data_IF_685077944465
#
_entry.id   IF_685077944465
#
_cell.length_a   1.000
_cell.length_b   1.000
_cell.length_c   1.000
_cell.angle_alpha   90.00
_cell.angle_beta   90.00
_cell.angle_gamma   90.00
#
_symmetry.space_group_name_H-M   'P 1'
#
loop_
_entity.id
_entity.type
_entity.pdbx_description
1 polymer ?
#
# COMPACT_ATOMS: atom_id res chain seq x y z
N UNK A 1 15.63 15.83 7.56
CA UNK A 1 14.76 16.18 7.43
C UNK A 1 14.75 17.26 7.22
N UNK A 2 14.44 16.75 7.52
CA UNK A 2 13.67 17.61 6.82
C UNK A 2 13.39 18.37 6.28
N UNK A 3 12.73 18.53 6.27
CA UNK A 3 12.40 18.97 5.52
C UNK A 3 11.53 18.90 4.91
N UNK A 4 11.51 18.78 4.68
CA UNK A 4 11.00 18.14 4.15
C UNK A 4 10.19 18.08 3.99
N UNK A 5 9.75 18.57 4.42
CA UNK A 5 8.49 18.36 4.48
C UNK A 5 7.90 19.47 4.43
N UNK A 6 8.09 19.83 4.35
CA UNK A 6 7.31 21.48 4.19
C UNK A 6 6.77 21.36 3.23
N UNK A 7 6.08 20.56 2.94
CA UNK A 7 5.97 20.82 1.63
C UNK A 7 4.30 21.56 2.24
N UNK A 8 4.20 22.49 1.52
CA UNK A 8 3.10 23.20 1.39
C UNK A 8 1.86 22.36 0.80
N UNK A 9 0.88 23.06 0.76
CA UNK A 9 -0.22 22.47 -0.28
C UNK A 9 0.81 22.60 -2.13
N UNK A 10 0.16 21.60 -2.67
CA UNK A 10 0.57 22.00 -4.10
C UNK A 10 -0.23 23.18 -4.61
N UNK A 11 0.85 23.53 -6.01
CA UNK A 11 0.01 24.60 -6.62
C UNK A 11 -1.18 24.43 -7.62
N UNK A 12 -2.36 25.37 -7.49
CA UNK A 12 -2.95 25.38 -8.23
C UNK A 12 -2.85 24.67 -9.66
N UNK A 13 -1.70 25.28 -9.82
CA UNK A 13 -1.32 24.36 -11.38
C UNK A 13 -1.35 22.87 -11.46
N UNK A 14 -0.24 22.77 -10.39
CA UNK A 14 -0.10 21.29 -10.19
C UNK A 14 -1.25 20.59 -10.14
N UNK A 15 -2.63 20.91 -8.84
CA UNK A 15 -3.50 20.10 -9.03
C UNK A 15 -4.47 20.01 -10.28
N UNK A 16 -4.44 21.16 -11.13
CA UNK A 16 -4.83 20.70 -12.53
C UNK A 16 -4.71 20.02 -12.93
N UNK A 17 -3.31 19.72 -12.86
CA UNK A 17 -2.41 19.07 -14.34
C UNK A 17 -2.55 17.58 -13.54
N UNK A 18 -2.42 17.36 -12.39
CA UNK A 18 -2.73 15.89 -12.17
C UNK A 18 -4.25 15.31 -12.42
N UNK A 19 -4.83 16.47 -12.33
CA UNK A 19 -6.44 16.06 -12.42
C UNK A 19 -6.44 15.70 -14.01
N UNK A 20 -6.18 16.83 -14.44
CA UNK A 20 -6.20 15.98 -16.19
C UNK A 20 -5.29 15.00 -16.90
N UNK A 21 -4.44 14.67 -15.85
CA UNK A 21 -3.99 13.49 -16.44
C UNK A 21 -4.55 11.59 -15.67
N UNK A 22 -4.92 12.69 -14.45
CA UNK A 22 -5.98 10.89 -14.18
C UNK A 22 -7.42 11.57 -14.82
N UNK A 23 -7.77 12.31 -15.21
CA UNK A 23 -9.08 12.03 -16.10
C UNK A 23 -8.61 11.32 -17.28
N UNK A 24 -7.48 11.60 -17.80
CA UNK A 24 -7.32 11.27 -19.26
C UNK A 24 -6.99 9.39 -19.17
N UNK A 25 -7.08 9.43 -17.86
CA UNK A 25 -6.11 7.81 -18.15
C UNK A 25 -7.49 6.87 -17.50
N UNK A 26 -8.93 7.65 -17.22
CA UNK A 26 -9.99 7.30 -16.61
C UNK A 26 -11.21 6.94 -17.35
N UNK A 27 -11.11 6.81 -18.14
CA UNK A 27 -12.69 6.90 -19.44
C UNK A 27 -12.75 5.63 -19.76
N UNK A 28 -11.89 4.81 -19.54
CA UNK A 28 -12.97 3.14 -19.51
C UNK A 28 -12.88 2.84 -18.00
N UNK A 29 -12.27 3.54 -16.91
CA UNK A 29 -12.44 2.63 -15.58
C UNK A 29 -13.98 2.76 -14.88
N UNK A 30 -14.94 4.15 -15.41
CA UNK A 30 -15.73 4.08 -14.78
C UNK A 30 -17.04 3.22 -15.09
N UNK A 31 -16.78 2.69 -16.48
CA UNK A 31 -17.82 1.94 -16.93
C UNK A 31 -17.60 0.56 -16.07
N UNK A 32 -15.89 -0.18 -16.13
CA UNK A 32 -15.57 -1.26 -15.37
C UNK A 32 -15.99 -1.24 -14.18
N UNK A 33 -15.74 0.02 -13.18
CA UNK A 33 -16.43 0.01 -11.92
C UNK A 33 -17.98 -0.22 -11.80
N UNK A 34 -18.58 0.70 -12.29
CA UNK A 34 -20.03 0.77 -12.64
C UNK A 34 -20.95 -0.47 -12.14
N UNK A 35 -20.37 -2.07 -12.86
CA UNK A 35 -20.65 -3.20 -12.89
C UNK A 35 -19.83 -3.95 -11.99
N UNK A 36 -18.71 -3.87 -10.21
CA UNK A 36 -18.18 -4.13 -9.48
C UNK A 36 -18.45 -3.88 -7.92
N UNK A 37 -19.48 -4.08 -7.68
CA UNK A 37 -20.11 -3.11 -6.57
C UNK A 37 -20.15 -4.51 -5.32
N UNK A 38 -18.90 -5.28 -5.52
CA UNK A 38 -18.81 -6.41 -4.58
C UNK A 38 -19.26 -7.69 -4.65
N UNK A 39 -19.73 -8.45 -3.93
CA UNK A 39 -19.91 -9.68 -4.32
C UNK A 39 -19.17 -11.00 -3.14
N UNK A 40 -19.59 -12.46 -3.69
CA UNK A 40 -19.03 -13.77 -2.56
C UNK A 40 -17.25 -13.64 -3.26
N UNK A 41 -16.48 -13.53 -2.08
CA UNK A 41 -15.32 -13.95 -2.39
C UNK A 41 -14.85 -15.26 -2.55
N UNK A 42 -14.28 -16.01 -3.93
CA UNK A 42 -14.01 -17.51 -3.95
C UNK A 42 -12.81 -17.74 -2.95
N UNK A 43 -12.14 -17.56 -2.27
CA UNK A 43 -10.99 -17.31 -1.23
C UNK A 43 -10.59 -16.27 -1.16
N UNK A 44 -10.22 -16.41 0.33
CA UNK A 44 -9.58 -15.44 1.45
C UNK A 44 -8.19 -15.69 1.27
N UNK A 45 -7.24 -15.25 1.32
CA UNK A 45 -5.87 -15.75 2.19
C UNK A 45 -5.15 -14.14 3.39
N UNK A 46 -4.30 -14.81 4.12
CA UNK A 46 -3.80 -13.74 4.82
C UNK A 46 -2.13 -13.80 4.93
N UNK A 47 -1.75 -13.10 5.12
CA UNK A 47 -0.12 -13.09 5.18
C UNK A 47 0.97 -11.97 5.99
N UNK A 48 1.98 -12.00 6.41
CA UNK A 48 2.38 -11.07 7.30
C UNK A 48 4.18 -11.10 6.65
N UNK A 49 4.81 -9.81 6.91
CA UNK A 49 6.14 -9.66 6.41
C UNK A 49 6.82 -8.64 7.63
N UNK A 50 7.84 -8.92 7.98
CA UNK A 50 8.25 -8.05 8.97
C UNK A 50 9.64 -7.13 8.52
N UNK A 51 9.53 -5.89 8.36
CA UNK A 51 10.82 -5.04 7.52
C UNK A 51 11.13 -4.27 8.44
N UNK A 52 12.38 -4.04 8.94
CA UNK A 52 13.06 -3.02 9.33
C UNK A 52 13.53 -1.95 8.61
N UNK A 53 13.38 -0.77 8.85
CA UNK A 53 13.92 0.42 8.49
C UNK A 53 13.13 1.90 8.25
N UNK A 54 13.47 3.09 7.74
CA UNK A 54 12.32 3.86 7.81
C UNK A 54 12.54 4.68 6.11
N UNK A 55 11.61 5.78 6.47
CA UNK A 55 11.31 6.63 5.35
C UNK A 55 10.67 6.03 3.78
N UNK A 56 10.70 6.22 2.94
CA UNK A 56 10.15 5.79 1.65
C UNK A 56 10.94 4.56 1.35
N UNK A 57 9.76 3.33 1.45
CA UNK A 57 10.32 2.13 0.90
C UNK A 57 9.50 1.57 0.11
N UNK A 58 9.80 0.35 -0.35
CA UNK A 58 9.18 -0.41 -1.59
C UNK A 58 9.45 -2.22 -1.08
N UNK A 59 8.61 -2.96 -1.06
CA UNK A 59 9.20 -4.21 -1.34
C UNK A 59 7.98 -5.04 -2.10
N UNK A 60 8.47 -6.26 -2.40
CA UNK A 60 7.59 -7.38 -2.84
C UNK A 60 7.59 -8.07 -2.32
N UNK A 61 6.12 -8.63 -2.15
CA UNK A 61 5.36 -9.85 -1.39
C UNK A 61 4.47 -10.54 -2.23
N UNK A 62 5.55 -11.84 -1.90
CA UNK A 62 4.54 -13.08 -2.51
C UNK A 62 4.54 -14.36 -1.99
N UNK A 63 3.13 -14.59 -2.42
CA UNK A 63 2.35 -16.12 -2.30
C UNK A 63 2.31 -17.18 -3.44
N UNK A 64 2.12 -18.17 -3.50
CA UNK A 64 2.16 -19.22 -4.65
C UNK A 64 1.62 -18.60 -5.52
N UNK A 65 1.63 -18.60 -6.29
CA UNK A 65 1.40 -17.82 -7.52
C UNK A 65 -0.38 -17.80 -8.13
N UNK A 66 -0.64 -19.15 -7.47
CA UNK A 66 -2.40 -19.30 -7.80
C UNK A 66 -3.17 -18.52 -6.63
N UNK A 67 -2.31 -17.75 -5.81
CA UNK A 67 -3.27 -17.31 -4.94
C UNK A 67 -3.31 -15.43 -5.19
N UNK A 68 -2.03 -15.20 -5.96
CA UNK A 68 -2.44 -13.52 -6.64
C UNK A 68 -2.43 -13.38 -7.45
N UNK A 69 -3.41 -12.94 -8.09
CA UNK A 69 -3.20 -12.42 -9.51
C UNK A 69 -3.64 -10.66 -9.66
N UNK A 70 -3.91 -10.25 -10.69
CA UNK A 70 -4.14 -8.98 -11.11
C UNK A 70 -5.83 -8.43 -10.86
N UNK A 71 -6.70 -9.44 -10.52
CA UNK A 71 -8.06 -9.02 -10.06
C UNK A 71 -7.68 -9.17 -8.63
N UNK A 72 -6.71 -9.46 -7.90
CA UNK A 72 -6.73 -9.96 -6.14
C UNK A 72 -7.23 -8.72 -5.78
N UNK A 73 -8.13 -8.29 -4.67
CA UNK A 73 -8.25 -7.51 -3.77
C UNK A 73 -7.48 -7.36 -2.26
N UNK A 74 -6.65 -6.66 -2.16
CA UNK A 74 -5.59 -6.13 -1.14
C UNK A 74 -5.45 -5.43 -0.13
N UNK A 75 -5.78 -5.71 1.07
CA UNK A 75 -5.28 -4.78 2.27
C UNK A 75 -4.06 -4.72 2.86
N UNK A 76 -3.36 -3.87 3.30
CA UNK A 76 -2.39 -3.58 3.81
C UNK A 76 -2.49 -2.88 5.02
N UNK A 77 -2.03 -3.40 6.06
CA UNK A 77 -1.92 -2.41 7.16
C UNK A 77 -0.24 -2.74 8.16
N UNK A 78 0.15 -1.95 8.76
CA UNK A 78 1.37 -1.91 9.26
C UNK A 78 1.02 -1.63 10.81
N UNK A 79 1.98 -2.40 11.80
CA UNK A 79 2.26 -2.51 13.37
C UNK A 79 3.69 -2.04 13.58
N UNK A 80 3.86 -1.15 14.25
CA UNK A 80 4.96 -1.25 14.74
C UNK A 80 5.32 -2.01 15.77
N UNK A 81 6.38 -3.22 16.08
CA UNK A 81 6.63 -3.90 16.63
C UNK A 81 8.04 -3.40 17.92
N UNK A 82 7.89 -4.49 19.12
CA UNK A 82 9.07 -3.82 19.94
C UNK A 82 10.09 -4.95 19.67
N UNK A 83 11.28 -4.76 19.98
CA UNK A 83 12.38 -5.38 19.91
C UNK A 83 12.34 -7.20 19.96
N UNK A 84 11.12 -7.23 20.97
CA UNK A 84 11.04 -8.66 21.56
C UNK A 84 9.62 -8.98 20.30
N UNK A 85 9.34 -8.72 19.23
CA UNK A 85 8.32 -8.54 18.27
C UNK A 85 7.07 -8.82 18.70
N UNK A 86 6.80 -7.12 19.74
CA UNK A 86 5.32 -7.30 20.33
C UNK A 86 4.72 -6.00 19.81
N UNK A 87 3.55 -6.58 19.49
CA UNK A 87 2.47 -5.06 18.67
C UNK A 87 2.46 -3.60 19.65
N UNK A 88 3.08 -2.80 19.08
CA UNK A 88 2.50 -1.44 20.19
C UNK A 88 2.71 -0.46 19.63
N UNK A 89 1.93 0.71 19.86
CA UNK A 89 1.35 2.02 19.36
C UNK A 89 2.91 2.94 19.83
N UNK A 90 3.17 3.32 18.95
CA UNK A 90 4.41 3.78 18.84
C UNK A 90 4.44 5.35 18.73
N UNK A 91 5.35 6.53 18.47
CA UNK A 91 5.00 7.97 17.94
C UNK A 91 5.49 7.71 16.78
N UNK A 92 5.70 7.05 15.64
CA UNK A 92 6.10 7.14 14.81
C UNK A 92 4.87 7.33 13.61
N UNK A 93 4.63 8.18 12.79
CA UNK A 93 3.68 8.10 11.91
C UNK A 93 3.93 7.05 10.48
N UNK A 94 3.15 6.13 9.99
CA UNK A 94 3.21 5.16 9.19
C UNK A 94 2.06 5.69 7.86
N UNK A 95 2.56 5.40 6.38
CA UNK A 95 1.73 5.35 5.80
C UNK A 95 2.07 3.97 4.37
N UNK A 96 1.10 3.67 4.10
CA UNK A 96 0.43 2.56 2.86
C UNK A 96 0.53 3.51 1.94
N UNK A 97 1.11 3.80 0.77
CA UNK A 97 0.96 4.34 -0.24
C UNK A 97 -0.06 3.39 -1.36
N UNK A 98 1.14 2.60 -2.01
CA UNK A 98 0.40 1.94 -2.94
C UNK A 98 0.50 0.54 -3.03
N UNK A 99 -0.43 -0.32 -3.59
CA UNK A 99 -0.57 -1.72 -3.00
C UNK A 99 -0.94 -2.14 -4.32
N UNK A 100 0.14 -3.00 -5.19
CA UNK A 100 -0.18 -3.62 -6.63
C UNK A 100 -0.04 -5.11 -6.93
N UNK A 101 -1.43 -5.72 -6.83
CA UNK A 101 -1.57 -7.15 -7.29
C UNK A 101 -0.19 -7.42 -8.97
N UNK A 102 0.33 -8.38 -8.91
CA UNK A 102 1.00 -8.30 -10.49
C UNK A 102 0.40 -9.95 -10.96
N UNK A 103 0.55 -10.54 -12.01
CA UNK A 103 0.07 -11.28 -12.70
C UNK A 103 0.77 -12.94 -12.51
N UNK A 104 2.20 -12.09 -12.10
CA UNK A 104 3.11 -13.16 -11.40
C UNK A 104 2.97 -13.80 -10.01
N UNK A 105 2.21 -13.26 -9.30
CA UNK A 105 1.76 -13.99 -8.27
C UNK A 105 2.10 -13.01 -6.64
N UNK A 106 2.59 -11.68 -7.21
CA UNK A 106 2.98 -11.08 -6.22
C UNK A 106 2.60 -9.68 -5.58
N UNK A 107 2.81 -9.01 -4.68
CA UNK A 107 2.28 -7.79 -4.33
C UNK A 107 3.52 -7.15 -4.18
N UNK A 108 3.47 -5.58 -4.87
CA UNK A 108 4.46 -4.29 -4.43
C UNK A 108 3.56 -3.38 -4.02
N UNK A 109 4.04 -2.99 -2.70
CA UNK A 109 3.60 -2.29 -2.06
C UNK A 109 5.07 -1.28 -1.89
N UNK A 110 4.16 0.10 -1.07
CA UNK A 110 5.21 1.60 -1.38
C UNK A 110 4.52 2.09 -0.23
N UNK A 111 5.73 2.29 0.82
CA UNK A 111 5.23 2.51 1.97
C UNK A 111 6.19 3.49 2.87
N UNK A 112 5.74 4.10 3.91
CA UNK A 112 6.77 4.87 4.23
C UNK A 112 6.79 5.12 5.93
N UNK A 113 7.52 4.83 6.17
CA UNK A 113 7.72 4.86 8.26
C UNK A 113 8.68 6.38 8.27
N UNK A 114 7.73 7.17 8.79
CA UNK A 114 8.37 8.51 8.86
C UNK A 114 8.92 8.73 10.51
N UNK A 115 9.98 8.50 10.39
CA UNK A 115 10.70 8.33 11.51
C UNK A 115 12.28 8.45 11.18
N UNK A 116 13.06 9.22 11.86
CA UNK A 116 14.55 9.32 11.55
C UNK A 116 15.71 8.47 11.90
N UNK A 117 15.58 7.09 11.93
CA UNK A 117 15.79 5.61 12.37
C UNK A 117 15.06 4.48 12.36
N UNK A 118 15.76 3.39 12.06
CA UNK A 118 14.95 2.26 11.68
C UNK A 118 13.96 1.84 12.32
N UNK A 119 13.14 1.24 12.36
CA UNK A 119 12.07 0.90 13.21
C UNK A 119 11.51 -0.89 12.47
N UNK A 120 11.16 -1.52 13.39
CA UNK A 120 10.49 -2.99 12.89
C UNK A 120 9.19 -2.64 12.82
N UNK A 121 8.60 -3.13 11.73
CA UNK A 121 7.29 -3.38 11.45
C UNK A 121 6.84 -4.61 10.78
N UNK A 122 5.57 -4.41 10.75
CA UNK A 122 5.03 -5.66 10.64
C UNK A 122 3.90 -5.36 9.72
N UNK A 123 3.61 -6.01 8.17
CA UNK A 123 3.04 -5.36 6.99
C UNK A 123 2.21 -6.84 7.22
N UNK A 124 1.01 -6.59 7.42
CA UNK A 124 -0.20 -7.28 7.35
C UNK A 124 -1.11 -7.13 6.07
N UNK A 125 -1.23 -8.38 5.38
CA UNK A 125 -1.62 -8.54 4.17
C UNK A 125 -2.68 -9.57 4.07
N UNK A 126 -4.56 -9.03 3.80
CA UNK A 126 -5.09 -9.93 3.53
C UNK A 126 -5.82 -9.84 2.09
N UNK A 127 -6.07 -11.17 1.55
CA UNK A 127 -5.88 -11.07 -0.11
C UNK A 127 -7.54 -11.86 -0.38
N UNK A 128 -8.12 -11.58 -0.90
CA UNK A 128 -9.42 -11.51 -1.06
C UNK A 128 -9.65 -11.44 -2.56
N UNK A 129 -10.19 -13.01 -2.99
CA UNK A 129 -10.26 -12.99 -4.41
C UNK A 129 -11.67 -13.68 -5.09
#
# INVERSE_FOLDING_TARGET
MSETLTIGAPSAEDVELTRKLLEAKRPSQEVAISGQHGGTPSSTFWGMHVFSGHGLNQIVFGLPNTVINTQSQIAVSMTELTSDGQPFLGLATMAVYNVVPTAEGNVLVKFDIMWDSPLTVLLNFIIVN
#
